data_IF_612897476689
#
_entry.id   IF_612897476689
#
_cell.length_a   1.000
_cell.length_b   1.000
_cell.length_c   1.000
_cell.angle_alpha   90.00
_cell.angle_beta   90.00
_cell.angle_gamma   90.00
#
_symmetry.space_group_name_H-M   'P 1'
#
loop_
_entity.id
_entity.type
_entity.pdbx_description
1 polymer ?
#
# COMPACT_ATOMS: atom_id res chain seq x y z
N UNK A 1 -17.34 -34.65 9.43
CA UNK A 1 -16.73 -33.18 9.68
C UNK A 1 -15.61 -32.64 8.53
N UNK A 2 -14.51 -33.61 9.68
CA UNK A 2 -13.04 -33.30 9.02
C UNK A 2 -13.29 -33.32 7.23
N UNK A 3 -13.72 -34.29 6.26
CA UNK A 3 -14.27 -34.91 5.01
C UNK A 3 -14.35 -33.81 4.56
N UNK A 4 -15.33 -32.61 4.46
CA UNK A 4 -15.71 -31.38 4.02
C UNK A 4 -15.22 -30.52 4.24
N UNK A 5 -14.33 -29.63 5.01
CA UNK A 5 -13.58 -29.12 5.47
C UNK A 5 -12.19 -29.67 4.11
N UNK A 6 -11.45 -30.48 4.05
CA UNK A 6 -10.65 -30.47 2.96
C UNK A 6 -11.04 -30.67 1.94
N UNK A 7 -12.66 -31.02 1.35
CA UNK A 7 -12.74 -30.39 0.10
C UNK A 7 -13.00 -29.07 0.20
N UNK A 8 -13.79 -28.51 1.06
CA UNK A 8 -13.96 -26.67 0.73
C UNK A 8 -12.40 -26.59 0.59
N UNK A 9 -11.18 -26.56 1.30
CA UNK A 9 -9.85 -26.40 0.93
C UNK A 9 -9.28 -26.93 -0.10
N UNK A 10 -9.39 -27.77 -0.67
CA UNK A 10 -9.13 -28.06 -2.17
C UNK A 10 -9.73 -27.73 -3.01
N UNK A 11 -11.43 -27.08 -3.09
CA UNK A 11 -12.43 -26.51 -4.17
C UNK A 11 -11.54 -25.25 -4.12
N UNK A 12 -11.23 -24.58 -3.21
CA UNK A 12 -11.12 -23.06 -2.99
C UNK A 12 -9.48 -22.87 -3.66
N UNK A 13 -8.36 -23.96 -3.17
CA UNK A 13 -6.95 -24.34 -4.01
C UNK A 13 -7.29 -23.91 -5.08
N UNK A 14 -8.39 -24.67 -5.94
CA UNK A 14 -8.63 -24.71 -7.70
C UNK A 14 -9.00 -23.23 -7.94
N UNK A 15 -10.19 -22.56 -7.17
CA UNK A 15 -10.37 -20.99 -7.82
C UNK A 15 -9.34 -20.54 -7.57
N UNK A 16 -8.22 -20.35 -6.68
CA UNK A 16 -7.19 -19.38 -6.60
C UNK A 16 -6.21 -20.14 -7.33
N UNK A 17 -6.53 -20.91 -8.32
CA UNK A 17 -5.48 -20.84 -9.65
C UNK A 17 -6.08 -20.22 -10.64
N UNK A 18 -7.37 -19.80 -11.18
CA UNK A 18 -8.06 -19.52 -12.08
C UNK A 18 -7.88 -17.75 -11.76
N UNK A 19 -7.36 -17.54 -10.61
CA UNK A 19 -7.48 -15.92 -10.08
C UNK A 19 -5.99 -15.56 -10.75
N UNK A 20 -5.99 -14.65 -11.71
CA UNK A 20 -4.46 -13.88 -12.49
C UNK A 20 -3.95 -13.41 -11.73
N UNK A 21 -3.15 -13.76 -11.12
CA UNK A 21 -1.98 -13.09 -9.89
C UNK A 21 -1.00 -12.66 -10.87
N UNK A 22 -0.99 -11.04 -10.79
CA UNK A 22 -0.10 -10.59 -11.22
C UNK A 22 1.56 -11.20 -11.04
N UNK A 23 2.03 -10.72 -12.15
CA UNK A 23 3.40 -11.29 -12.36
C UNK A 23 4.39 -10.15 -11.71
N UNK A 24 5.53 -11.07 -11.22
CA UNK A 24 6.32 -10.57 -10.34
C UNK A 24 6.71 -8.89 -10.67
N UNK A 25 7.37 -8.85 -11.91
CA UNK A 25 7.55 -7.57 -12.46
C UNK A 25 6.28 -6.27 -12.09
N UNK A 26 5.02 -6.67 -12.53
CA UNK A 26 4.06 -6.00 -12.74
C UNK A 26 3.77 -5.11 -11.07
N UNK A 27 3.88 -6.64 -9.85
CA UNK A 27 3.66 -6.14 -8.69
C UNK A 27 4.79 -5.48 -8.03
N UNK A 28 5.89 -5.36 -8.33
CA UNK A 28 6.76 -3.90 -7.82
C UNK A 28 7.36 -2.93 -9.43
N UNK A 29 5.97 -2.97 -10.38
CA UNK A 29 6.12 -1.83 -11.24
C UNK A 29 5.01 -1.00 -10.27
N UNK A 30 3.88 -1.66 -10.14
CA UNK A 30 2.68 -0.97 -9.10
C UNK A 30 3.12 -0.53 -7.61
N UNK A 31 4.16 -1.24 -6.71
CA UNK A 31 4.65 -1.07 -5.87
C UNK A 31 5.56 0.35 -6.01
N UNK A 32 6.40 0.45 -7.03
CA UNK A 32 6.93 1.67 -7.06
C UNK A 32 6.37 2.77 -7.44
N UNK A 33 5.37 3.01 -8.26
CA UNK A 33 4.36 3.93 -8.57
C UNK A 33 4.04 4.92 -7.09
N UNK A 34 3.61 4.06 -6.52
CA UNK A 34 2.72 4.44 -5.43
C UNK A 34 3.96 4.75 -3.94
N UNK A 35 5.25 3.93 -4.19
CA UNK A 35 6.21 4.46 -3.64
C UNK A 35 7.08 5.90 -3.60
N UNK A 36 6.78 6.27 -4.96
CA UNK A 36 6.77 7.73 -5.84
C UNK A 36 5.87 8.32 -5.38
N UNK A 37 4.57 8.52 -5.51
CA UNK A 37 3.60 9.34 -4.81
C UNK A 37 3.75 9.56 -3.51
N UNK A 38 4.02 8.57 -2.71
CA UNK A 38 4.08 8.96 -1.10
C UNK A 38 5.44 9.18 -0.79
N UNK A 39 6.53 9.86 -1.45
CA UNK A 39 7.48 10.38 -1.20
C UNK A 39 7.35 11.72 -1.50
N UNK A 40 6.63 12.18 -2.73
CA UNK A 40 6.56 13.53 -3.15
C UNK A 40 5.54 14.16 -1.94
N UNK A 41 4.13 13.35 -1.25
CA UNK A 41 3.37 14.09 -0.51
C UNK A 41 4.00 14.31 0.52
N UNK A 42 4.43 13.07 0.97
CA UNK A 42 5.82 13.32 2.55
C UNK A 42 6.34 14.33 2.49
N UNK A 43 7.11 14.83 1.50
CA UNK A 43 8.01 15.84 1.24
C UNK A 43 7.43 17.18 1.14
N UNK A 44 6.18 17.04 0.12
CA UNK A 44 4.99 18.04 0.75
C UNK A 44 4.75 18.55 1.48
N UNK A 45 4.31 17.57 2.43
CA UNK A 45 4.03 17.78 3.85
C UNK A 45 5.37 18.08 4.85
N UNK A 46 5.94 17.82 4.78
CA UNK A 46 7.51 18.46 5.33
C UNK A 46 7.48 19.23 5.28
N UNK A 47 7.57 20.19 3.85
CA UNK A 47 7.94 21.45 3.57
C UNK A 47 6.79 22.60 4.24
N UNK A 48 5.30 22.36 4.15
CA UNK A 48 3.90 22.59 4.65
C UNK A 48 4.13 22.76 6.39
N UNK A 49 4.63 22.01 7.04
CA UNK A 49 4.78 21.91 8.24
C UNK A 49 5.88 22.29 8.68
N UNK A 50 6.97 22.42 7.83
CA UNK A 50 8.15 23.35 8.28
C UNK A 50 7.68 24.89 8.44
N UNK A 51 7.68 25.57 7.18
CA UNK A 51 6.46 26.93 6.76
C UNK A 51 5.79 27.33 8.33
N UNK A 52 4.50 26.21 8.07
CA UNK A 52 3.71 26.17 9.56
C UNK A 52 4.17 26.67 10.78
N UNK A 53 5.04 25.95 11.39
CA UNK A 53 5.63 25.61 12.27
C UNK A 53 6.72 26.91 13.05
N UNK A 54 7.24 27.57 11.44
CA UNK A 54 8.29 29.04 11.66
C UNK A 54 7.13 30.22 11.48
N UNK A 55 5.95 29.86 11.31
CA UNK A 55 5.24 30.69 11.32
C UNK A 55 4.26 31.52 12.75
N UNK A 56 3.73 29.81 13.03
CA UNK A 56 3.54 30.12 14.44
C UNK A 56 4.19 30.27 15.42
N UNK A 57 5.70 29.44 15.36
CA UNK A 57 6.81 30.19 16.42
C UNK A 57 6.92 32.24 16.51
N UNK A 58 6.79 32.63 14.92
CA UNK A 58 6.95 33.92 15.06
C UNK A 58 5.75 34.54 15.82
N UNK A 59 4.30 33.80 15.79
CA UNK A 59 3.54 34.14 16.30
C UNK A 59 3.18 34.53 17.69
N UNK A 60 3.62 33.41 18.14
CA UNK A 60 3.47 33.22 19.33
C UNK A 60 4.98 33.40 20.67
N UNK A 61 5.71 34.43 19.55
CA UNK A 61 6.80 35.12 20.36
C UNK A 61 6.54 36.59 20.22
#
# INVERSE_FOLDING_TARGET
MISRVTSFTTEVREELKQVSWPTRDELIGSALVVFVGVLLLASFISVCDFILSQAARLLLR
#
